data_IF_210333690134
#
_entry.id   IF_210333690134
#
_cell.length_a   1.000
_cell.length_b   1.000
_cell.length_c   1.000
_cell.angle_alpha   90.00
_cell.angle_beta   90.00
_cell.angle_gamma   90.00
#
_symmetry.space_group_name_H-M   'P 1'
#
loop_
_entity.id
_entity.type
_entity.pdbx_description
1 polymer ?
#
# COMPACT_ATOMS: atom_id res chain seq x y z
N UNK A 1 -0.65 -4.48 -0.30
CA UNK A 1 -0.01 -2.78 0.71
C UNK A 1 0.38 -2.20 -0.19
N UNK A 2 1.18 -0.95 -0.76
CA UNK A 2 2.08 -0.39 -1.25
C UNK A 2 2.22 0.84 -0.84
N UNK A 3 4.28 0.96 -0.01
CA UNK A 3 4.56 1.72 0.31
C UNK A 3 5.43 3.05 0.14
N UNK A 4 5.98 4.08 0.12
CA UNK A 4 7.31 4.59 -0.50
C UNK A 4 8.44 4.02 0.01
N UNK A 5 8.98 3.79 -0.63
CA UNK A 5 10.71 3.14 -0.68
C UNK A 5 11.50 3.91 -0.18
N UNK A 6 10.90 5.22 -0.38
CA UNK A 6 12.13 6.59 0.03
C UNK A 6 12.11 6.74 1.55
N UNK A 7 11.06 5.74 2.79
CA UNK A 7 10.77 5.73 3.96
C UNK A 7 11.59 5.05 4.50
N UNK A 8 12.06 4.78 5.49
CA UNK A 8 12.63 3.97 6.14
C UNK A 8 11.98 2.50 6.89
N UNK A 9 12.49 1.29 6.33
CA UNK A 9 11.92 -0.04 6.26
C UNK A 9 11.16 0.11 7.35
N UNK A 10 11.52 -0.04 8.95
CA UNK A 10 10.35 0.03 10.03
C UNK A 10 9.17 0.90 9.72
N UNK A 11 9.68 2.28 9.43
CA UNK A 11 8.31 3.08 8.46
C UNK A 11 7.69 2.54 8.03
N UNK A 12 8.38 1.83 6.62
CA UNK A 12 7.15 1.14 6.09
C UNK A 12 6.44 0.25 6.45
N UNK A 13 6.30 -0.24 7.36
CA UNK A 13 6.01 -1.74 7.86
C UNK A 13 4.70 -1.12 8.83
N UNK A 14 4.61 -0.15 9.72
CA UNK A 14 4.10 0.48 10.45
C UNK A 14 2.62 1.37 9.64
N UNK A 15 3.69 1.59 8.30
CA UNK A 15 2.66 3.17 7.55
C UNK A 15 1.83 1.78 6.51
N UNK A 16 2.33 0.31 6.05
CA UNK A 16 1.21 -0.17 5.55
C UNK A 16 0.54 -1.16 6.48
N UNK A 17 0.67 -1.37 7.66
CA UNK A 17 0.04 -2.07 8.79
C UNK A 17 -1.01 -0.92 8.93
N UNK A 18 -1.08 0.36 9.24
CA UNK A 18 -2.25 1.24 9.48
C UNK A 18 -3.06 1.22 7.99
N UNK A 19 -2.48 1.64 6.71
CA UNK A 19 -3.35 1.12 5.78
C UNK A 19 -4.04 0.26 5.38
N UNK A 20 -3.80 -1.34 5.68
CA UNK A 20 -4.34 -2.44 6.20
C UNK A 20 -5.74 -2.13 7.10
N UNK A 21 -5.20 -2.10 8.19
CA UNK A 21 -6.49 -1.99 9.21
C UNK A 21 -7.35 -0.59 8.65
N UNK A 22 -7.11 0.71 8.62
CA UNK A 22 -8.08 1.52 7.86
C UNK A 22 -8.95 0.78 6.89
N UNK A 23 -8.26 0.18 5.96
CA UNK A 23 -8.90 -1.23 4.57
C UNK A 23 -9.89 -2.10 5.80
N UNK A 24 -9.43 -2.74 6.46
CA UNK A 24 -10.18 -3.94 7.32
C UNK A 24 -11.57 -2.96 7.72
N UNK A 25 -11.59 -1.01 8.12
CA UNK A 25 -12.71 -0.74 8.72
C UNK A 25 -13.53 -0.42 7.91
N UNK A 26 -12.94 0.37 6.22
CA UNK A 26 -13.77 0.98 5.59
C UNK A 26 -14.31 0.05 4.51
N UNK A 27 -13.91 -1.68 4.33
CA UNK A 27 -14.42 -2.57 3.72
C UNK A 27 -14.34 -3.84 4.16
N UNK A 28 -15.05 -4.35 5.39
CA UNK A 28 -15.25 -5.74 6.55
C UNK A 28 -15.40 -6.51 5.39
N UNK A 29 -16.71 -6.35 4.55
CA UNK A 29 -17.01 -7.19 3.56
C UNK A 29 -15.66 -7.84 2.52
N UNK A 30 -14.69 -6.97 2.29
CA UNK A 30 -14.06 -7.53 1.02
C UNK A 30 -13.10 -8.19 1.49
N UNK A 31 -12.59 -7.64 3.04
CA UNK A 31 -11.66 -8.07 4.08
C UNK A 31 -12.35 -9.56 4.45
N UNK A 32 -13.34 -9.80 4.48
CA UNK A 32 -13.62 -11.47 5.12
C UNK A 32 -13.88 -12.25 4.31
N UNK A 33 -14.42 -11.70 2.36
CA UNK A 33 -13.98 -12.78 1.71
C UNK A 33 -12.20 -12.87 1.51
N UNK A 34 -11.73 -11.93 1.08
CA UNK A 34 -10.13 -12.16 1.09
C UNK A 34 -9.46 -13.43 2.27
N UNK A 35 -9.72 -12.92 3.01
CA UNK A 35 -9.25 -14.04 4.46
C UNK A 35 -9.92 -15.39 4.03
N UNK A 36 -11.50 -15.39 3.29
CA UNK A 36 -11.63 -16.92 3.68
C UNK A 36 -10.92 -17.61 2.29
N UNK A 37 -10.67 -16.88 1.36
CA UNK A 37 -10.15 -17.34 -0.37
C UNK A 37 -8.76 -17.66 0.28
N UNK A 38 -7.83 -16.56 0.66
CA UNK A 38 -6.55 -16.73 -0.24
C UNK A 38 -5.46 -16.16 1.16
N UNK A 39 -5.97 -15.24 2.00
CA UNK A 39 -5.56 -14.76 3.13
C UNK A 39 -3.70 -14.35 2.78
N UNK A 40 -3.38 -14.35 1.39
CA UNK A 40 -2.62 -13.35 0.96
C UNK A 40 -2.11 -12.00 1.29
N UNK A 41 -1.22 -12.02 2.04
CA UNK A 41 -0.61 -10.11 2.21
C UNK A 41 0.50 -10.63 0.75
N UNK A 42 0.52 -9.09 0.21
CA UNK A 42 1.77 -8.55 -0.90
C UNK A 42 2.16 -7.47 -0.15
N UNK A 43 3.43 -6.78 0.17
CA UNK A 43 3.70 -5.69 0.46
C UNK A 43 4.48 -5.05 -0.56
N UNK A 44 4.35 -3.83 -0.99
CA UNK A 44 5.00 -3.37 -2.99
C UNK A 44 5.62 -1.83 -2.46
N UNK A 45 6.52 -1.69 -3.17
CA UNK A 45 6.80 -0.27 -2.80
C UNK A 45 6.37 0.61 -4.42
N UNK A 46 6.55 1.95 -4.26
CA UNK A 46 6.67 2.91 -5.29
C UNK A 46 8.07 3.74 -4.58
N UNK A 47 8.22 4.34 -5.70
CA UNK A 47 9.61 5.55 -5.29
C UNK A 47 9.49 6.80 -4.22
N UNK A 48 7.96 6.75 -4.35
CA UNK A 48 7.94 8.30 -3.53
C UNK A 48 6.75 8.75 -3.32
N UNK A 49 6.11 9.80 -2.57
CA UNK A 49 4.65 10.47 -2.36
C UNK A 49 4.00 10.82 -3.84
N UNK A 50 4.59 11.53 -4.77
CA UNK A 50 3.82 11.37 -6.02
C UNK A 50 3.66 10.37 -6.80
N UNK A 51 4.54 9.22 -6.82
CA UNK A 51 4.22 7.94 -7.59
C UNK A 51 3.22 7.24 -6.91
N UNK A 52 3.05 7.51 -5.22
CA UNK A 52 1.70 6.76 -4.50
C UNK A 52 0.58 7.15 -4.64
N UNK A 53 0.29 9.11 -5.21
CA UNK A 53 -0.71 9.67 -5.39
C UNK A 53 -1.16 8.95 -6.35
N UNK A 54 -0.05 9.12 -7.66
CA UNK A 54 -0.42 8.45 -9.11
C UNK A 54 -1.03 7.11 -9.00
N UNK A 55 -0.46 6.25 -8.10
CA UNK A 55 -1.15 5.51 -7.88
C UNK A 55 -2.46 5.04 -7.74
N UNK A 56 -2.84 5.70 -6.79
CA UNK A 56 -3.94 5.74 -5.69
C UNK A 56 -5.33 6.17 -6.56
N UNK A 57 -4.76 7.65 -7.39
CA UNK A 57 -5.71 8.26 -8.16
C UNK A 57 -6.38 7.05 -9.06
N UNK A 58 -5.02 6.59 -10.05
CA UNK A 58 -5.14 5.08 -11.15
C UNK A 58 -6.25 4.11 -10.62
N UNK A 59 -5.77 3.50 -9.33
CA UNK A 59 -7.20 2.57 -8.94
C UNK A 59 -8.46 3.38 -8.75
N UNK A 60 -8.87 4.45 -8.12
CA UNK A 60 -9.82 4.86 -7.53
C UNK A 60 -10.66 5.43 -9.22
N UNK A 61 -9.85 5.74 -10.51
CA UNK A 61 -10.58 6.26 -11.61
C UNK A 61 -10.91 4.96 -12.36
N UNK A 62 -10.16 3.83 -11.80
CA UNK A 62 -10.58 2.01 -12.46
C UNK A 62 -11.98 1.60 -11.46
N UNK A 63 -12.34 2.74 -10.60
CA UNK A 63 -13.11 1.82 -10.02
C UNK A 63 -13.41 0.93 -8.74
N UNK A 64 -12.19 1.08 -8.54
CA UNK A 64 -11.72 -0.32 -7.52
C UNK A 64 -11.35 0.60 -5.89
N UNK A 65 -11.53 -0.51 -5.28
CA UNK A 65 -11.05 -0.03 -4.13
C UNK A 65 -9.76 0.26 -3.47
N UNK A 66 -9.73 1.11 -2.68
CA UNK A 66 -8.23 1.64 -1.97
C UNK A 66 -8.92 2.70 -0.86
N UNK A 67 -7.69 2.31 0.37
CA UNK A 67 -7.37 3.21 1.50
C UNK A 67 -6.08 4.14 1.58
N UNK A 68 -6.00 5.49 1.42
CA UNK A 68 -4.53 6.00 1.37
C UNK A 68 -4.65 6.27 2.90
N UNK A 69 -3.65 5.99 3.44
CA UNK A 69 -3.16 5.82 4.63
C UNK A 69 -2.03 7.60 4.44
N UNK A 70 -2.26 8.25 5.78
CA UNK A 70 -1.63 9.34 5.73
C UNK A 70 -1.00 9.70 7.24
N UNK A 71 0.20 10.25 7.42
CA UNK A 71 1.67 10.04 8.53
C UNK A 71 0.92 11.60 9.35
N UNK A 72 -0.02 11.85 10.32
CA UNK A 72 0.48 12.93 10.83
C UNK A 72 1.77 13.49 11.45
N UNK A 73 2.45 12.54 11.81
CA UNK A 73 4.02 13.31 12.30
C UNK A 73 4.86 13.27 10.65
N UNK A 74 4.81 13.04 9.71
CA UNK A 74 5.03 13.30 8.12
C UNK A 74 4.21 14.83 8.04
N UNK A 75 3.94 15.48 8.17
CA UNK A 75 2.99 16.53 7.59
C UNK A 75 2.09 15.92 6.85
N UNK A 76 0.81 15.13 7.37
CA UNK A 76 -0.24 14.36 6.67
C UNK A 76 0.04 13.92 5.13
N UNK A 77 1.60 13.70 5.07
CA UNK A 77 2.06 13.06 3.96
C UNK A 77 1.25 11.37 3.88
N UNK A 78 1.14 11.86 2.34
CA UNK A 78 0.45 9.76 1.76
C UNK A 78 1.88 9.01 1.95
N UNK A 79 1.89 8.19 2.68
CA UNK A 79 2.47 6.77 3.47
C UNK A 79 2.38 5.80 2.65
N UNK A 80 1.01 4.76 2.82
CA UNK A 80 0.83 4.05 2.44
C UNK A 80 -0.75 3.86 1.52
N UNK A 81 -0.89 3.51 0.74
CA UNK A 81 -2.47 2.73 0.25
C UNK A 81 -2.52 1.25 0.51
N UNK A 82 -3.42 0.82 1.04
CA UNK A 82 -4.25 -0.61 1.08
C UNK A 82 -5.38 -0.57 -0.40
N UNK A 83 -5.07 -1.67 -0.75
CA UNK A 83 -5.87 -1.74 -2.15
C UNK A 83 -6.81 -3.28 -1.96
N UNK A 84 -7.95 -3.23 -3.03
CA UNK A 84 -8.85 -4.63 -2.81
C UNK A 84 -7.48 -5.59 -3.97
N UNK A 85 -8.04 -6.89 -3.76
CA UNK A 85 -7.44 -7.67 -4.45
C UNK A 85 -7.45 -7.72 -5.78
N UNK A 86 -9.06 -7.23 -6.35
CA UNK A 86 -9.11 -7.22 -7.50
C UNK A 86 -8.03 -5.89 -8.54
N UNK A 87 -7.60 -5.21 -7.73
CA UNK A 87 -6.35 -4.42 -8.38
C UNK A 87 -5.13 -5.18 -8.35
N UNK A 88 -4.61 -5.94 -8.40
CA UNK A 88 -3.22 -6.63 -8.68
C UNK A 88 -2.48 -6.49 -9.83
N UNK A 89 -3.99 -6.22 -10.77
CA UNK A 89 -2.84 -6.16 -12.29
C UNK A 89 -2.36 -4.09 -12.71
N UNK A 90 -2.78 -3.69 -11.17
CA UNK A 90 -2.56 -1.99 -11.27
C UNK A 90 -0.91 -2.24 -10.58
N UNK A 91 -0.84 -3.32 -9.72
CA UNK A 91 0.77 -3.07 -9.02
C UNK A 91 1.31 -4.67 -9.12
N UNK A 92 1.05 -5.65 -10.19
CA UNK A 92 2.12 -6.41 -10.48
C UNK A 92 3.20 -6.01 -10.94
N UNK A 93 4.01 -5.17 -11.45
CA UNK A 93 5.08 -5.06 -11.92
C UNK A 93 6.06 -3.89 -10.87
N UNK A 94 5.17 -3.28 -9.67
CA UNK A 94 5.86 -3.23 -9.17
C UNK A 94 7.02 -3.58 -7.65
N UNK A 95 8.25 -3.06 -7.56
CA UNK A 95 8.81 -4.34 -6.86
C UNK A 95 8.49 -4.43 -5.10
N UNK A 96 9.07 -5.81 -4.56
CA UNK A 96 8.36 -5.79 -3.45
C UNK A 96 9.25 -4.69 -2.19
N UNK A 97 8.49 -4.53 -0.87
CA UNK A 97 9.05 -3.25 -0.04
C UNK A 97 10.16 -3.79 0.65
N UNK A 98 10.10 -2.90 1.36
CA UNK A 98 11.28 -3.41 2.62
C UNK A 98 12.87 -3.88 1.75
N UNK A 99 13.28 -3.60 0.26
CA UNK A 99 14.48 -4.27 0.26
C UNK A 99 15.68 -3.31 0.78
N UNK A 100 16.55 -3.91 1.59
CA UNK A 100 17.37 -2.87 1.58
C UNK A 100 18.22 -2.46 0.03
N UNK A 101 18.66 -1.74 -0.10
CA UNK A 101 19.67 -1.25 -1.15
C UNK A 101 20.72 -2.05 -1.29
N UNK A 102 21.16 -2.79 -1.55
CA UNK A 102 22.22 -3.39 -1.83
C UNK A 102 23.41 -2.17 -1.90
N UNK A 103 24.09 -2.10 -0.39
CA UNK A 103 25.62 -1.74 -0.88
C UNK A 103 26.25 -2.00 -2.36
N UNK A 104 26.49 -1.20 -3.45
CA UNK A 104 27.38 -1.26 -4.33
C UNK A 104 28.67 -1.07 -3.61
N UNK A 105 29.32 -2.31 -3.51
CA UNK A 105 30.64 -2.69 -2.88
C UNK A 105 31.60 -2.07 -4.18
#
# INVERSE_FOLDING_TARGET
>A
MVTRSDLPVGTQACQATHAALDFALAHPDVVAGWHHSSNVLVLLAVPDEPSLHRLADRVATGGLRAVAFREPDLDGGLTAVALEPAAWRHVSHLPLALRTREEVK
#
